data_IF_894040468262
#
_entry.id   IF_894040468262
#
_cell.length_a   1.000
_cell.length_b   1.000
_cell.length_c   1.000
_cell.angle_alpha   90.00
_cell.angle_beta   90.00
_cell.angle_gamma   90.00
#
_symmetry.space_group_name_H-M   'P 1'
#
loop_
_entity.id
_entity.type
_entity.pdbx_description
1 polymer ?
#
# COMPACT_ATOMS: atom_id res chain seq x y z
N UNK A 1 32.41 1.88 -33.06
CA UNK A 1 32.83 2.92 -31.74
C UNK A 1 31.46 2.25 -30.18
N UNK A 2 32.45 1.51 -29.31
CA UNK A 2 31.38 0.36 -29.01
C UNK A 2 30.01 0.51 -27.88
N UNK A 3 28.59 0.33 -28.02
CA UNK A 3 27.86 0.27 -27.49
C UNK A 3 27.52 -0.23 -26.27
N UNK A 4 28.72 -0.74 -25.57
CA UNK A 4 29.17 -1.59 -24.46
C UNK A 4 29.58 -0.30 -23.58
N UNK A 5 30.00 0.81 -23.90
CA UNK A 5 30.62 1.54 -22.24
C UNK A 5 29.36 2.49 -22.11
N UNK A 6 28.61 2.58 -22.98
CA UNK A 6 27.45 3.77 -21.42
C UNK A 6 26.43 2.91 -21.27
N UNK A 7 26.32 1.27 -20.89
CA UNK A 7 26.16 0.84 -20.11
C UNK A 7 26.40 0.49 -18.26
N UNK A 8 27.96 0.05 -18.67
CA UNK A 8 28.76 -0.04 -17.60
C UNK A 8 28.66 1.64 -16.57
N UNK A 9 28.61 3.02 -16.96
CA UNK A 9 29.10 3.96 -16.41
C UNK A 9 27.65 4.47 -15.75
N UNK A 10 26.70 3.98 -16.07
CA UNK A 10 25.57 3.81 -15.51
C UNK A 10 25.23 2.92 -14.56
N UNK A 11 26.11 2.12 -13.67
CA UNK A 11 25.96 0.94 -12.85
C UNK A 11 26.57 1.28 -11.48
N UNK A 12 27.50 2.87 -11.30
CA UNK A 12 28.52 3.79 -10.51
C UNK A 12 27.83 4.20 -10.13
N UNK A 13 27.44 4.36 -8.59
CA UNK A 13 27.26 4.68 -7.99
C UNK A 13 28.33 5.79 -6.52
N UNK A 14 27.96 6.71 -5.67
CA UNK A 14 29.11 7.34 -5.18
C UNK A 14 28.39 7.04 -3.57
N UNK A 15 28.66 6.48 -2.59
CA UNK A 15 28.48 6.25 -1.60
C UNK A 15 29.60 6.50 -0.61
N UNK A 16 28.69 7.68 0.10
CA UNK A 16 29.94 7.91 1.66
C UNK A 16 30.20 7.23 2.89
N UNK A 17 31.50 7.20 2.74
CA UNK A 17 32.20 6.49 3.71
C UNK A 17 31.92 7.32 5.64
N UNK A 18 32.57 6.56 6.74
CA UNK A 18 32.86 6.80 7.54
C UNK A 18 33.47 8.33 7.59
N UNK A 19 34.74 8.29 7.09
CA UNK A 19 35.23 9.84 7.19
C UNK A 19 35.05 10.85 5.93
N UNK A 20 33.43 10.76 5.57
CA UNK A 20 32.55 11.95 5.04
C UNK A 20 33.91 11.20 3.24
N UNK A 21 34.19 10.79 2.98
CA UNK A 21 34.93 10.92 1.58
C UNK A 21 33.88 9.94 0.70
N UNK A 22 33.76 10.15 -0.68
CA UNK A 22 33.07 9.16 -1.31
C UNK A 22 33.66 8.52 -2.03
N UNK A 23 33.22 7.03 -2.04
CA UNK A 23 33.83 6.16 -2.65
C UNK A 23 32.88 5.69 -3.87
N UNK A 24 33.47 5.23 -4.96
CA UNK A 24 32.98 4.79 -6.28
C UNK A 24 32.51 3.35 -5.96
N UNK A 25 31.26 3.21 -5.99
CA UNK A 25 30.82 1.50 -5.75
C UNK A 25 30.03 0.89 -7.17
N UNK A 26 30.67 -0.04 -7.57
CA UNK A 26 30.52 -0.49 -8.62
C UNK A 26 29.02 -1.35 -8.59
N UNK A 27 27.70 -1.29 -9.22
CA UNK A 27 26.45 -2.47 -8.86
C UNK A 27 27.24 -3.95 -9.99
N UNK A 28 26.65 -4.78 -8.90
CA UNK A 28 26.44 -5.77 -9.64
C UNK A 28 25.67 -5.62 -10.34
N UNK A 29 25.89 -6.92 -11.73
CA UNK A 29 24.66 -7.33 -12.66
C UNK A 29 23.52 -7.21 -11.98
N UNK A 30 21.96 -6.96 -12.78
CA UNK A 30 21.02 -6.98 -12.45
C UNK A 30 20.74 -8.66 -12.56
N UNK A 31 20.48 -9.11 -11.42
CA UNK A 31 19.88 -10.28 -11.54
C UNK A 31 18.02 -10.74 -12.69
N UNK A 32 18.28 -11.46 -13.26
CA UNK A 32 16.73 -11.94 -14.12
C UNK A 32 16.11 -12.74 -13.47
N UNK A 33 15.19 -12.00 -13.26
CA UNK A 33 13.93 -12.57 -12.14
C UNK A 33 12.60 -12.84 -13.56
N UNK A 34 12.28 -14.44 -13.62
CA UNK A 34 11.37 -14.82 -15.00
C UNK A 34 10.09 -14.17 -14.72
N UNK A 35 9.79 -13.19 -15.41
CA UNK A 35 8.46 -13.30 -15.14
C UNK A 35 7.26 -14.00 -14.99
N UNK A 36 6.72 -14.11 -13.68
CA UNK A 36 5.65 -15.19 -13.36
C UNK A 36 4.56 -14.54 -13.55
N UNK A 37 4.16 -13.93 -14.40
CA UNK A 37 2.53 -13.45 -14.66
C UNK A 37 1.77 -14.61 -14.49
N UNK A 38 0.97 -14.65 -13.98
CA UNK A 38 -0.19 -15.68 -14.07
C UNK A 38 0.12 -17.07 -13.03
N UNK A 39 1.19 -16.79 -12.54
CA UNK A 39 1.67 -17.95 -11.65
C UNK A 39 0.83 -18.55 -10.77
N UNK A 40 0.49 -19.97 -10.96
CA UNK A 40 -0.68 -20.30 -10.05
C UNK A 40 0.31 -20.81 -9.16
N UNK A 41 -0.21 -20.14 -7.41
CA UNK A 41 0.44 -20.84 -6.58
C UNK A 41 -0.34 -21.74 -5.81
N UNK A 42 0.36 -22.20 -4.69
CA UNK A 42 -0.16 -23.59 -4.28
C UNK A 42 -1.09 -23.07 -2.74
N UNK A 43 -0.97 -21.71 -2.79
CA UNK A 43 -2.17 -21.59 -1.87
C UNK A 43 -2.11 -20.00 -2.35
N UNK A 44 -3.50 -19.54 -1.60
CA UNK A 44 -3.63 -17.43 -1.74
C UNK A 44 -3.01 -17.27 -0.39
N UNK A 45 -2.11 -16.24 -1.60
CA UNK A 45 -1.57 -15.46 -0.55
C UNK A 45 -1.87 -13.63 -0.78
N UNK A 46 -1.77 -12.96 0.04
CA UNK A 46 -1.90 -11.71 0.41
C UNK A 46 -0.59 -10.52 0.26
N UNK A 47 -0.46 -9.57 -0.84
CA UNK A 47 0.36 -8.80 -0.34
C UNK A 47 -0.45 -7.32 0.53
N UNK A 48 -0.02 -6.99 1.32
CA UNK A 48 -0.04 -5.71 2.40
C UNK A 48 0.52 -4.91 1.58
N UNK A 49 -0.59 -3.40 0.45
CA UNK A 49 0.08 -3.17 -0.88
C UNK A 49 0.28 -1.56 0.19
N UNK A 50 1.47 -1.21 -0.09
CA UNK A 50 1.44 0.56 0.73
C UNK A 50 0.94 1.61 -0.63
N UNK A 51 0.74 3.05 -0.29
CA UNK A 51 -0.07 3.80 -1.68
C UNK A 51 1.24 4.58 -2.07
N UNK A 52 1.16 4.91 -3.20
CA UNK A 52 2.39 5.83 -3.64
C UNK A 52 1.74 7.40 -3.45
N UNK A 53 2.87 7.80 -2.81
CA UNK A 53 2.76 9.44 -2.55
C UNK A 53 2.65 10.18 -4.00
N UNK A 54 1.78 11.45 -3.98
CA UNK A 54 2.41 12.20 -4.98
C UNK A 54 3.47 13.18 -4.63
N UNK A 55 4.81 13.35 -5.23
CA UNK A 55 5.77 14.22 -4.76
C UNK A 55 5.48 15.20 -5.25
N UNK A 56 4.77 15.83 -6.53
CA UNK A 56 4.72 16.75 -6.71
C UNK A 56 3.41 17.95 -6.58
N UNK A 57 2.47 17.14 -5.94
CA UNK A 57 1.19 17.93 -5.41
C UNK A 57 2.00 18.74 -4.52
N UNK A 58 0.95 20.01 -4.60
CA UNK A 58 1.16 20.98 -3.63
C UNK A 58 0.32 20.87 -2.25
N UNK A 59 1.05 20.39 -0.77
CA UNK A 59 0.30 19.58 0.13
C UNK A 59 1.17 19.68 1.30
N UNK A 60 0.78 20.54 2.37
CA UNK A 60 1.94 20.08 3.20
C UNK A 60 1.42 18.55 3.87
N UNK A 61 2.78 17.70 3.85
CA UNK A 61 2.88 16.30 3.92
C UNK A 61 2.75 15.90 5.44
N UNK A 62 2.58 16.75 6.31
CA UNK A 62 2.55 17.14 7.98
C UNK A 62 0.60 17.41 8.42
N UNK A 63 0.00 17.63 7.49
CA UNK A 63 -1.06 17.84 7.70
C UNK A 63 -2.14 17.75 6.41
N UNK A 64 -1.67 16.56 5.80
CA UNK A 64 -2.42 15.67 4.93
C UNK A 64 -1.27 14.79 3.88
N UNK A 65 -2.10 13.76 3.21
CA UNK A 65 -1.24 12.80 2.78
C UNK A 65 -2.08 13.77 1.21
N UNK A 66 -1.20 13.43 0.14
CA UNK A 66 -1.11 13.15 -1.80
C UNK A 66 -1.25 11.93 -2.17
N UNK A 67 -1.82 11.59 -2.40
CA UNK A 67 -1.70 9.98 -3.74
C UNK A 67 -1.54 10.01 -4.68
N UNK A 68 -0.91 9.74 -5.48
CA UNK A 68 -0.57 9.37 -6.45
C UNK A 68 -2.13 8.26 -7.09
N UNK A 69 -3.04 8.22 -7.71
CA UNK A 69 -3.89 7.35 -7.46
C UNK A 69 -3.57 6.15 -8.84
N UNK A 70 -2.81 6.95 -9.54
CA UNK A 70 -2.81 6.00 -10.95
C UNK A 70 -1.80 4.93 -10.60
N UNK A 71 -0.43 5.67 -10.05
CA UNK A 71 0.46 4.52 -9.50
C UNK A 71 0.31 3.51 -8.49
N UNK A 72 -0.69 4.47 -7.58
CA UNK A 72 -1.42 2.72 -6.59
C UNK A 72 -1.96 2.29 -7.04
N UNK A 73 -2.93 2.30 -8.18
CA UNK A 73 -4.08 1.25 -8.47
C UNK A 73 -2.95 0.71 -9.39
N UNK A 74 -1.74 0.74 -10.48
CA UNK A 74 -1.29 0.03 -11.15
C UNK A 74 -0.34 -0.96 -10.01
N UNK A 75 0.08 -0.79 -9.18
CA UNK A 75 0.60 -1.45 -8.28
C UNK A 75 -0.08 -2.81 -8.07
N UNK A 76 -1.76 -2.38 -7.46
CA UNK A 76 -2.36 -3.47 -7.71
C UNK A 76 -3.10 -4.60 -8.38
N UNK A 77 -2.91 -4.34 -9.39
CA UNK A 77 -2.68 -4.30 -10.75
C UNK A 77 -1.41 -5.38 -11.12
N UNK A 78 -0.31 -4.60 -10.90
CA UNK A 78 0.99 -5.55 -10.84
C UNK A 78 0.75 -6.91 -9.85
N UNK A 79 0.42 -6.74 -8.85
CA UNK A 79 0.14 -7.77 -7.73
C UNK A 79 -0.40 -8.64 -7.98
N UNK A 80 -1.76 -8.38 -8.89
CA UNK A 80 -2.49 -9.32 -9.42
C UNK A 80 -2.10 -10.38 -10.27
N UNK A 81 -1.58 -9.41 -11.21
CA UNK A 81 -0.98 -10.07 -12.52
C UNK A 81 0.23 -11.13 -12.28
N UNK A 82 0.64 -10.87 -10.42
CA UNK A 82 1.88 -11.72 -10.18
C UNK A 82 0.98 -12.95 -9.59
N UNK A 83 -0.23 -13.23 -9.62
CA UNK A 83 -0.97 -14.14 -8.81
C UNK A 83 -1.40 -13.77 -7.29
N UNK A 84 -0.89 -12.66 -6.42
CA UNK A 84 -1.37 -12.61 -5.41
C UNK A 84 -2.61 -11.71 -5.30
N UNK A 85 -3.57 -12.29 -3.76
CA UNK A 85 -4.16 -11.16 -3.84
C UNK A 85 -3.71 -9.77 -2.97
N UNK A 86 -4.59 -8.65 -3.31
CA UNK A 86 -4.40 -7.53 -2.28
C UNK A 86 -5.10 -7.45 -0.94
N UNK A 87 -4.21 -7.07 0.28
CA UNK A 87 -4.91 -7.08 1.00
C UNK A 87 -4.70 -5.33 1.67
N UNK A 88 -5.88 -4.69 1.54
CA UNK A 88 -6.13 -3.10 0.78
C UNK A 88 -6.90 -2.09 2.57
N UNK A 89 -5.78 -1.46 2.55
CA UNK A 89 -6.04 -0.17 3.26
C UNK A 89 -5.73 -1.01 4.60
N UNK A 90 -4.42 -1.46 4.56
CA UNK A 90 -4.28 -1.87 5.97
C UNK A 90 -2.80 -1.01 6.71
N UNK A 91 -1.85 -1.11 7.71
CA UNK A 91 -1.06 -0.66 8.07
C UNK A 91 0.01 0.18 7.24
N UNK A 92 0.18 -0.83 6.25
CA UNK A 92 1.00 -1.13 4.99
C UNK A 92 1.00 0.31 4.47
N UNK A 93 -0.40 0.74 3.74
CA UNK A 93 -1.02 1.75 2.98
C UNK A 93 -1.00 2.64 4.06
N UNK A 94 -0.15 3.22 5.26
CA UNK A 94 -0.48 4.42 6.17
C UNK A 94 -1.17 4.84 6.73
N UNK A 95 -2.30 3.69 6.94
CA UNK A 95 -3.63 3.86 7.62
C UNK A 95 -3.51 3.91 8.68
N UNK A 96 -3.81 5.61 9.35
CA UNK A 96 -4.00 6.10 10.84
C UNK A 96 -2.40 6.38 11.16
N UNK A 97 -1.43 6.61 10.06
CA UNK A 97 -0.02 7.35 9.64
C UNK A 97 0.45 7.97 8.73
N UNK A 98 -1.10 9.16 8.43
CA UNK A 98 -1.32 9.56 7.20
C UNK A 98 -2.84 9.71 6.59
N UNK A 99 -2.56 8.24 6.09
CA UNK A 99 -4.00 8.17 5.59
C UNK A 99 -5.38 8.09 6.45
N UNK A 100 -5.88 8.71 6.84
CA UNK A 100 -7.17 8.90 7.30
C UNK A 100 -8.42 7.87 6.75
N UNK A 101 -9.44 7.70 7.71
CA UNK A 101 -10.70 6.96 6.97
C UNK A 101 -11.02 7.24 5.90
N UNK A 102 -11.64 8.97 5.73
CA UNK A 102 -11.86 8.86 4.30
C UNK A 102 -10.94 8.60 3.46
N UNK A 103 -9.85 8.74 3.06
CA UNK A 103 -8.91 8.54 2.22
C UNK A 103 -8.59 6.67 1.81
N UNK A 104 -8.98 6.13 3.00
CA UNK A 104 -8.62 4.88 3.53
C UNK A 104 -10.28 4.49 2.33
N UNK A 105 -11.16 4.80 3.02
CA UNK A 105 -12.60 4.63 2.00
C UNK A 105 -12.16 4.81 0.42
N UNK A 106 -12.08 5.71 0.18
CA UNK A 106 -11.88 5.82 -1.37
C UNK A 106 -10.64 4.96 -1.85
N UNK A 107 -9.39 4.80 -1.18
CA UNK A 107 -8.28 3.74 -1.67
C UNK A 107 -9.44 2.28 -1.86
N UNK A 108 -10.03 2.06 -1.36
CA UNK A 108 -11.28 0.44 -0.99
C UNK A 108 -11.99 1.07 -2.68
N UNK A 109 -12.47 1.42 -2.59
CA UNK A 109 -13.76 1.75 -3.51
C UNK A 109 -13.23 1.71 -4.86
N UNK A 110 -11.88 2.23 -5.01
CA UNK A 110 -10.70 2.47 -6.48
C UNK A 110 -10.33 0.84 -6.41
N UNK A 111 -9.59 0.36 -5.70
CA UNK A 111 -8.92 -0.85 -5.86
C UNK A 111 -10.35 -1.98 -5.96
N UNK A 112 -11.51 -1.67 -4.83
CA UNK A 112 -12.26 -2.56 -5.08
C UNK A 112 -12.89 -2.87 -6.83
N UNK A 113 -13.03 -1.66 -7.49
CA UNK A 113 -13.85 -1.82 -8.83
C UNK A 113 -12.53 -2.14 -10.09
N UNK A 114 -11.04 -2.06 -9.46
CA UNK A 114 -9.92 -2.25 -10.23
C UNK A 114 -10.34 -3.88 -10.24
N UNK A 115 -9.74 -4.26 -8.92
CA UNK A 115 -10.14 -5.93 -8.94
C UNK A 115 -11.35 -6.33 -9.47
N UNK A 116 -12.46 -5.75 -9.81
CA UNK A 116 -13.27 -6.36 -10.10
C UNK A 116 -13.11 -6.22 -11.78
N UNK A 117 -12.43 -5.31 -12.66
CA UNK A 117 -12.00 -5.26 -13.87
C UNK A 117 -11.55 -6.09 -14.23
N UNK A 118 -10.19 -6.48 -13.58
CA UNK A 118 -9.20 -7.89 -13.68
C UNK A 118 -9.01 -9.00 -13.33
N UNK A 119 -10.30 -9.36 -12.31
CA UNK A 119 -10.64 -10.43 -11.59
C UNK A 119 -9.80 -10.86 -10.51
N UNK A 120 -8.95 -9.62 -9.82
CA UNK A 120 -8.29 -9.49 -8.76
C UNK A 120 -8.99 -10.24 -7.38
N UNK A 121 -8.13 -10.28 -6.24
CA UNK A 121 -8.72 -10.53 -5.33
C UNK A 121 -8.52 -9.82 -4.69
N UNK A 122 -9.22 -8.67 -3.68
CA UNK A 122 -9.19 -8.11 -2.61
C UNK A 122 -9.86 -8.11 -1.75
N UNK A 123 -9.26 -7.86 -0.44
CA UNK A 123 -9.79 -7.96 0.65
C UNK A 123 -9.37 -6.47 1.73
N UNK A 124 -9.94 -5.76 1.86
CA UNK A 124 -9.82 -4.60 3.02
C UNK A 124 -9.86 -4.70 4.21
N UNK A 125 -8.69 -3.54 5.04
CA UNK A 125 -8.98 -3.76 6.30
C UNK A 125 -10.01 -2.71 6.49
N UNK A 126 -10.33 -3.14 7.84
CA UNK A 126 -11.46 -2.57 8.75
C UNK A 126 -11.46 -2.62 10.40
N UNK A 127 -11.22 -1.24 10.95
CA UNK A 127 -11.14 -0.67 11.64
C UNK A 127 -11.89 0.14 12.10
N UNK A 128 -11.47 0.64 13.44
CA UNK A 128 -11.79 2.17 14.35
C UNK A 128 -11.12 3.05 14.06
N UNK A 129 -10.13 3.64 12.91
CA UNK A 129 -8.97 4.92 13.31
C UNK A 129 -10.30 6.20 13.41
N UNK A 130 -11.56 6.13 12.83
CA UNK A 130 -12.22 7.34 13.06
C UNK A 130 -12.79 7.15 14.41
N UNK A 131 -12.37 6.37 15.39
CA UNK A 131 -13.17 6.43 16.46
C UNK A 131 -11.59 7.53 17.33
N UNK A 132 -11.77 8.40 17.69
CA UNK A 132 -10.52 8.78 18.71
C UNK A 132 -10.82 8.00 19.84
N UNK A 133 -9.54 6.90 20.20
CA UNK A 133 -9.82 6.50 21.50
C UNK A 133 -9.94 7.02 22.70
N UNK A 134 -9.70 8.34 23.05
CA UNK A 134 -10.11 8.80 24.09
C UNK A 134 -11.22 9.47 24.50
N UNK A 135 -12.04 9.05 23.26
CA UNK A 135 -13.69 9.46 23.18
C UNK A 135 -14.47 8.46 23.56
N UNK A 136 -14.08 7.19 23.30
CA UNK A 136 -14.71 5.60 23.38
C UNK A 136 -14.74 5.49 25.11
N UNK A 137 -16.04 5.52 24.89
CA UNK A 137 -16.85 4.96 26.36
C UNK A 137 -16.84 3.94 27.02
N UNK A 138 -17.20 3.20 25.98
CA UNK A 138 -17.35 1.64 26.28
C UNK A 138 -17.07 0.82 25.05
N UNK A 139 -17.60 -0.67 24.64
CA UNK A 139 -17.26 -1.26 23.92
C UNK A 139 -18.15 -1.09 23.07
N UNK A 140 -19.54 -0.87 23.41
CA UNK A 140 -20.82 -0.20 21.99
C UNK A 140 -20.27 1.14 21.09
N UNK A 141 -19.34 2.01 21.42
CA UNK A 141 -18.84 2.91 20.82
C UNK A 141 -17.85 2.21 20.06
N UNK A 142 -16.60 0.98 19.88
CA UNK A 142 -15.93 0.55 19.17
C UNK A 142 -17.16 -0.39 18.09
N UNK A 143 -17.79 -1.20 18.69
CA UNK A 143 -18.82 -1.88 17.87
C UNK A 143 -19.28 -1.38 17.13
N UNK A 144 -19.74 0.25 17.17
CA UNK A 144 -20.54 0.66 16.22
C UNK A 144 -19.68 1.74 15.13
N UNK A 145 -18.29 1.77 15.63
CA UNK A 145 -16.87 2.54 14.63
C UNK A 145 -17.06 1.05 13.75
N UNK A 146 -16.52 -0.09 14.56
CA UNK A 146 -16.23 -1.57 13.01
C UNK A 146 -17.52 -1.45 12.13
N UNK A 147 -18.96 -1.37 12.64
CA UNK A 147 -20.04 -1.15 11.87
C UNK A 147 -20.41 -0.22 10.76
N UNK A 148 -19.89 0.97 11.23
CA UNK A 148 -19.48 2.05 10.37
C UNK A 148 -18.56 1.56 9.17
N UNK A 149 -17.56 1.42 9.29
CA UNK A 149 -16.68 0.70 8.24
C UNK A 149 -16.92 -0.43 7.54
N UNK A 150 -17.62 -1.27 8.32
CA UNK A 150 -18.11 -2.92 7.99
C UNK A 150 -19.18 -2.36 6.61
N UNK A 151 -20.22 -1.47 6.93
CA UNK A 151 -21.04 -1.75 5.84
C UNK A 151 -20.44 -0.34 4.91
N UNK A 152 -19.37 0.82 4.88
CA UNK A 152 -18.85 1.36 4.14
C UNK A 152 -18.16 0.21 2.73
N UNK A 153 -17.60 -1.16 3.60
CA UNK A 153 -16.38 -1.22 2.86
C UNK A 153 -17.74 -2.60 2.03
N UNK A 154 -18.54 -3.13 2.59
CA UNK A 154 -19.39 -3.73 1.94
C UNK A 154 -20.36 -3.15 0.64
N UNK A 155 -20.96 -1.86 1.09
CA UNK A 155 -21.54 -1.05 0.10
C UNK A 155 -20.58 -0.66 -1.18
N UNK A 156 -19.21 -0.90 -1.09
CA UNK A 156 -18.42 -0.60 -2.10
C UNK A 156 -17.96 -2.21 -2.85
N UNK A 157 -19.09 -3.20 -2.53
CA UNK A 157 -18.58 -4.97 -2.66
C UNK A 157 -17.24 -5.38 -2.08
N UNK A 158 -16.43 -4.40 -1.45
CA UNK A 158 -15.41 -5.02 -0.69
C UNK A 158 -16.04 -6.64 -0.10
N UNK A 159 -14.57 -7.02 0.49
CA UNK A 159 -14.51 -8.27 1.79
C UNK A 159 -13.78 -7.72 2.68
N UNK A 160 -13.77 -7.86 3.63
CA UNK A 160 -13.27 -7.65 5.54
C UNK A 160 -11.93 -8.42 5.83
N UNK A 161 -10.83 -7.38 5.87
CA UNK A 161 -9.84 -8.08 6.86
C UNK A 161 -10.41 -7.25 8.11
N UNK A 162 -10.44 -7.60 9.29
CA UNK A 162 -10.99 -7.41 10.75
C UNK A 162 -9.31 -7.06 11.08
N UNK A 163 -9.18 -5.34 11.72
CA UNK A 163 -7.72 -4.95 12.33
C UNK A 163 -7.77 -4.65 13.86
N UNK A 164 -7.01 -4.83 14.76
CA UNK A 164 -7.44 -4.37 15.86
C UNK A 164 -7.50 -3.15 15.92
N UNK A 165 -8.23 -2.91 17.29
CA UNK A 165 -8.80 -1.49 17.46
C UNK A 165 -7.47 -0.85 18.72
N UNK A 166 -7.42 0.23 18.33
CA UNK A 166 -6.77 0.94 19.50
C UNK A 166 -7.31 1.63 20.44
N UNK A 167 -8.97 1.58 20.76
CA UNK A 167 -9.81 1.65 21.87
C UNK A 167 -9.54 0.63 22.68
N UNK A 168 -9.42 -0.83 22.11
CA UNK A 168 -9.30 -1.56 22.91
C UNK A 168 -8.12 -2.17 23.59
N UNK A 169 -6.88 -0.95 23.33
CA UNK A 169 -5.22 -1.41 24.29
C UNK A 169 -5.46 -0.69 25.32
N UNK A 170 -6.21 -0.34 26.00
CA UNK A 170 -6.37 0.37 27.12
C UNK A 170 -6.35 -0.50 28.46
#
# INVERSE_FOLDING_TARGET
MNRMDKSLQTRAIKLPRADRSLEMFQLSEPKHFPDRQNAKLNRVAFAAAHVVADPNADNDPWLGCAIDWDKTIAFREHLWGLGLGVAEAMDTAQRGMGVDWPTSLELIKRSVAAAKACNGLVFSGCGTDQLDPGKARGIDDVIRAYEEQIEAIEAAGGRIVLMASRALAR
#
